data_IF_078754954915
#
_entry.id   IF_078754954915
#
_cell.length_a   1.000
_cell.length_b   1.000
_cell.length_c   1.000
_cell.angle_alpha   90.00
_cell.angle_beta   90.00
_cell.angle_gamma   90.00
#
_symmetry.space_group_name_H-M   'P 1'
#
loop_
_entity.id
_entity.type
_entity.pdbx_description
1 polymer ?
#
# COMPACT_ATOMS: atom_id res chain seq x y z
N UNK A 1 32.55 21.72 -45.58
CA UNK A 1 32.61 22.51 -43.93
C UNK A 1 31.87 21.64 -42.97
N UNK A 2 32.33 21.13 -41.93
CA UNK A 2 31.59 20.04 -41.12
C UNK A 2 30.76 19.55 -40.80
N UNK A 3 30.17 18.61 -40.33
CA UNK A 3 29.04 17.85 -39.74
C UNK A 3 28.64 18.41 -38.70
N UNK A 4 27.01 18.44 -38.24
CA UNK A 4 27.30 17.91 -36.92
C UNK A 4 25.42 17.17 -36.88
N UNK A 5 25.48 15.39 -37.22
CA UNK A 5 24.35 14.38 -36.84
C UNK A 5 24.18 14.94 -35.01
N UNK A 6 22.89 15.13 -35.01
CA UNK A 6 22.38 15.53 -33.64
C UNK A 6 22.52 13.84 -33.10
N UNK A 7 22.95 13.01 -33.05
CA UNK A 7 22.76 12.00 -32.36
C UNK A 7 22.03 11.81 -31.10
N UNK A 8 20.34 11.87 -30.75
CA UNK A 8 19.80 11.72 -30.14
C UNK A 8 19.85 10.72 -29.48
N UNK A 9 20.86 10.03 -28.95
CA UNK A 9 20.66 8.28 -28.15
C UNK A 9 19.52 8.65 -27.23
N UNK A 10 18.93 7.83 -27.05
CA UNK A 10 17.41 7.62 -25.91
C UNK A 10 18.64 7.20 -24.64
N UNK A 11 18.01 8.26 -23.67
CA UNK A 11 19.09 8.42 -22.37
C UNK A 11 18.51 7.49 -21.59
N UNK A 12 18.64 6.18 -21.29
CA UNK A 12 18.34 4.74 -21.26
C UNK A 12 19.37 4.96 -20.00
N UNK A 13 18.86 4.93 -18.57
CA UNK A 13 19.29 4.60 -17.11
C UNK A 13 20.91 4.11 -17.29
N UNK A 14 21.35 4.56 -16.51
CA UNK A 14 22.76 3.21 -16.36
C UNK A 14 22.18 2.21 -16.04
N UNK A 15 23.22 1.16 -16.06
CA UNK A 15 22.99 -0.09 -15.40
C UNK A 15 23.09 0.25 -13.40
N UNK A 16 23.87 1.54 -12.92
CA UNK A 16 23.87 1.41 -11.98
C UNK A 16 22.45 2.32 -11.54
N UNK A 17 22.16 3.04 -11.99
CA UNK A 17 20.65 3.96 -12.25
C UNK A 17 19.65 2.81 -12.16
N UNK A 18 19.70 1.80 -12.74
CA UNK A 18 18.58 0.74 -12.69
C UNK A 18 18.53 -0.25 -11.55
N UNK A 19 19.94 -0.41 -11.12
CA UNK A 19 20.01 -1.21 -9.99
C UNK A 19 19.03 -0.19 -8.86
N UNK A 20 19.70 0.78 -8.47
CA UNK A 20 19.54 1.47 -7.50
C UNK A 20 17.88 1.87 -7.75
N UNK A 21 17.00 1.85 -8.55
CA UNK A 21 15.38 2.14 -8.81
C UNK A 21 14.75 0.39 -8.35
N UNK A 22 15.51 -0.54 -9.00
CA UNK A 22 15.25 -1.84 -8.35
C UNK A 22 15.40 -2.25 -7.19
N UNK A 23 16.45 -1.95 -6.01
CA UNK A 23 16.68 -1.73 -5.17
C UNK A 23 15.44 -0.98 -4.25
N UNK A 24 14.94 0.46 -4.23
CA UNK A 24 14.39 1.40 -3.51
C UNK A 24 13.01 1.10 -3.91
N UNK A 25 12.49 -0.11 -5.34
CA UNK A 25 11.08 -0.81 -5.05
C UNK A 25 11.06 -1.54 -4.25
N UNK A 26 11.94 -2.68 -4.40
CA UNK A 26 11.73 -3.62 -3.54
C UNK A 26 11.60 -3.41 -2.04
N UNK A 27 12.59 -2.16 -1.59
CA UNK A 27 12.62 -1.89 0.09
C UNK A 27 11.07 -1.00 -0.16
N UNK A 28 10.59 -0.67 -0.90
CA UNK A 28 9.63 -0.10 -0.57
C UNK A 28 8.02 -1.10 -0.75
N UNK A 29 8.38 -1.93 -1.26
CA UNK A 29 7.30 -3.38 -1.48
C UNK A 29 7.14 -4.33 -0.14
N UNK A 30 8.70 -4.61 0.12
CA UNK A 30 8.63 -4.75 1.65
C UNK A 30 7.70 -4.10 2.35
N UNK A 31 8.26 -2.91 2.53
CA UNK A 31 7.57 -1.87 3.47
C UNK A 31 6.26 -2.32 3.49
N UNK A 32 5.24 -1.73 2.57
CA UNK A 32 4.04 -2.46 2.49
C UNK A 32 3.50 -3.59 2.67
N UNK A 33 4.07 -4.32 2.34
CA UNK A 33 3.95 -5.88 2.82
C UNK A 33 4.05 -5.95 4.23
N UNK A 34 4.82 -5.61 5.04
CA UNK A 34 5.13 -5.73 6.60
C UNK A 34 4.02 -4.81 6.92
N UNK A 35 3.91 -3.44 6.44
CA UNK A 35 2.33 -2.69 7.18
C UNK A 35 1.10 -3.33 6.89
N UNK A 36 1.19 -3.94 5.58
CA UNK A 36 -0.13 -5.07 5.16
C UNK A 36 -0.61 -5.96 6.21
N UNK A 37 0.63 -6.58 6.59
CA UNK A 37 0.57 -7.95 7.36
C UNK A 37 0.46 -7.47 8.99
N UNK A 38 0.79 -6.28 9.26
CA UNK A 38 0.42 -5.40 10.69
C UNK A 38 -1.04 -4.90 10.99
N UNK A 39 -1.23 -4.45 9.37
CA UNK A 39 -3.22 -3.78 9.56
C UNK A 39 -4.41 -5.09 9.39
N UNK A 40 -3.55 -6.03 9.31
CA UNK A 40 -4.17 -7.88 9.54
C UNK A 40 -4.18 -8.45 10.53
N UNK A 41 -3.11 -7.89 11.12
CA UNK A 41 -2.95 -8.48 12.86
C UNK A 41 -3.85 -7.60 13.89
N UNK A 42 -3.97 -6.59 13.21
CA UNK A 42 -4.34 -5.06 13.77
C UNK A 42 -5.46 -5.53 14.01
N UNK A 43 -6.06 -5.51 12.65
CA UNK A 43 -8.01 -6.29 12.36
C UNK A 43 -8.47 -7.48 12.88
N UNK A 44 -7.33 -8.12 13.52
CA UNK A 44 -7.95 -9.84 13.89
C UNK A 44 -8.28 -9.24 15.08
N UNK A 45 -7.08 -8.55 15.93
CA UNK A 45 -6.88 -7.96 17.30
C UNK A 45 -8.58 -7.34 17.89
N UNK A 46 -8.83 -6.32 16.67
CA UNK A 46 -10.03 -5.76 16.73
C UNK A 46 -11.63 -6.46 16.90
N UNK A 47 -11.45 -7.54 16.21
CA UNK A 47 -12.40 -8.94 15.82
C UNK A 47 -12.74 -9.21 17.23
N UNK A 48 -11.59 -9.84 18.25
CA UNK A 48 -11.65 -10.05 19.00
C UNK A 48 -12.03 -9.35 20.21
N UNK A 49 -11.31 -8.17 20.33
CA UNK A 49 -11.63 -7.11 21.28
C UNK A 49 -13.24 -6.82 21.34
N UNK A 50 -13.36 -6.88 19.69
CA UNK A 50 -15.28 -6.28 19.91
C UNK A 50 -16.45 -7.77 20.11
N UNK A 51 -15.44 -8.75 20.14
CA UNK A 51 -16.66 -9.96 19.81
C UNK A 51 -17.24 -9.30 18.87
N UNK A 52 -17.53 -9.26 17.49
CA UNK A 52 -18.23 -9.31 16.25
C UNK A 52 -17.62 -10.28 15.61
N UNK A 53 -18.92 -10.78 15.30
CA UNK A 53 -18.52 -11.67 13.84
C UNK A 53 -18.10 -11.14 12.54
N UNK A 54 -17.16 -11.59 12.26
CA UNK A 54 -16.83 -11.29 11.04
C UNK A 54 -17.44 -10.93 9.80
N UNK A 55 -18.63 -11.58 9.76
CA UNK A 55 -19.69 -11.89 8.20
C UNK A 55 -20.49 -9.93 9.26
N UNK A 56 -20.85 -10.08 10.29
CA UNK A 56 -20.91 -8.46 11.13
C UNK A 56 -20.28 -7.92 10.90
N UNK A 57 -18.88 -7.60 11.21
CA UNK A 57 -17.86 -6.66 10.71
C UNK A 57 -18.29 -6.54 9.54
N UNK A 58 -18.02 -7.28 8.26
CA UNK A 58 -17.44 -7.04 7.03
C UNK A 58 -19.26 -5.86 6.53
N UNK A 59 -20.49 -6.87 7.10
CA UNK A 59 -21.64 -5.72 6.82
C UNK A 59 -21.66 -4.25 7.38
N UNK A 60 -21.61 -4.46 8.22
CA UNK A 60 -21.42 -3.14 9.42
C UNK A 60 -20.08 -1.85 8.86
N UNK A 61 -19.30 -2.05 8.52
CA UNK A 61 -18.17 -1.49 9.12
C UNK A 61 -17.14 -1.65 7.31
N UNK A 62 -17.27 -2.80 6.56
CA UNK A 62 -16.47 -2.54 5.43
C UNK A 62 -17.34 -2.65 3.99
N UNK A 63 -18.35 -2.81 4.23
CA UNK A 63 -19.39 -2.88 3.21
C UNK A 63 -19.83 -1.27 2.74
N UNK A 64 -20.09 -0.31 3.83
CA UNK A 64 -20.49 1.21 3.87
C UNK A 64 -19.18 2.05 2.82
N UNK A 65 -18.43 1.71 3.32
CA UNK A 65 -16.73 2.24 3.07
C UNK A 65 -16.60 1.95 1.61
N UNK A 66 -16.57 0.59 1.74
CA UNK A 66 -16.54 0.07 -0.32
C UNK A 66 -18.18 0.58 -0.93
N UNK A 67 -18.74 0.78 -0.69
CA UNK A 67 -20.09 1.91 -1.08
C UNK A 67 -20.26 3.27 -1.55
N UNK A 68 -18.89 3.87 -0.30
CA UNK A 68 -18.40 5.18 -0.86
C UNK A 68 -17.07 5.26 -1.51
N UNK A 69 -16.73 4.60 -2.07
CA UNK A 69 -15.81 4.29 -3.03
C UNK A 69 -14.33 3.72 -2.93
N UNK A 70 -14.21 3.54 -1.19
CA UNK A 70 -12.93 2.87 -1.05
C UNK A 70 -12.89 1.44 -1.35
N UNK A 71 -11.63 1.15 -1.46
CA UNK A 71 -10.88 -0.24 -1.69
C UNK A 71 -11.32 -0.72 -0.37
N UNK A 72 -11.16 -2.61 -0.69
CA UNK A 72 -10.92 -3.49 0.92
C UNK A 72 -9.77 -2.53 1.86
N UNK A 73 -8.69 -2.68 0.85
CA UNK A 73 -7.25 -1.82 1.82
C UNK A 73 -7.42 -0.74 2.79
N UNK A 74 -8.13 0.30 2.10
CA UNK A 74 -8.41 1.47 2.38
C UNK A 74 -9.77 1.28 3.73
N UNK A 75 -10.51 0.50 3.40
CA UNK A 75 -11.27 0.15 4.44
C UNK A 75 -10.60 -0.36 5.58
N UNK A 76 -10.37 -1.50 5.94
CA UNK A 76 -9.08 -1.99 6.70
C UNK A 76 -8.04 -0.84 7.13
N UNK A 77 -8.05 -0.14 6.72
CA UNK A 77 -6.64 0.85 7.09
C UNK A 77 -7.67 1.70 7.49
N UNK A 78 -8.68 2.74 7.85
CA UNK A 78 -9.35 3.49 7.95
C UNK A 78 -9.82 3.01 9.02
N UNK A 79 -10.46 1.83 9.20
CA UNK A 79 -10.98 1.27 10.08
C UNK A 79 -9.73 1.46 11.43
N UNK A 80 -8.83 0.12 11.03
CA UNK A 80 -7.62 -0.39 12.23
C UNK A 80 -7.07 1.46 12.96
N UNK A 81 -6.94 2.40 11.94
CA UNK A 81 -6.50 3.57 12.26
C UNK A 81 -7.28 3.80 13.21
N UNK A 82 -8.61 4.07 12.95
CA UNK A 82 -9.60 4.74 13.90
C UNK A 82 -9.51 4.13 15.36
N UNK A 83 -9.25 3.02 15.47
CA UNK A 83 -8.95 1.98 16.85
C UNK A 83 -7.73 2.29 17.86
N UNK A 84 -7.00 2.33 16.67
CA UNK A 84 -5.42 2.16 17.20
C UNK A 84 -4.54 3.45 17.00
N UNK A 85 -4.92 4.62 16.60
CA UNK A 85 -4.21 5.90 17.09
C UNK A 85 -4.23 6.23 18.41
N UNK A 86 -3.35 6.91 18.92
CA UNK A 86 -3.00 7.86 19.83
C UNK A 86 -4.16 8.85 19.84
N UNK A 87 -4.73 9.05 21.02
CA UNK A 87 -5.85 10.28 21.49
C UNK A 87 -4.82 11.46 21.33
#
# INVERSE_FOLDING_TARGET
MKATEESQEPLWPSAEQIKRLRKKLHDRIAHEELESSGRLEALDRLLILLQIEPTAFHRLWVEPLRDAGATMEEAIACITASYFLPN
#
